data_IF_318673405572
#
_entry.id   IF_318673405572
#
_cell.length_a   1.000
_cell.length_b   1.000
_cell.length_c   1.000
_cell.angle_alpha   90.00
_cell.angle_beta   90.00
_cell.angle_gamma   90.00
#
_symmetry.space_group_name_H-M   'P 1'
#
loop_
_entity.id
_entity.type
_entity.pdbx_description
1 polymer ?
#
# COMPACT_ATOMS: atom_id res chain seq x y z
N UNK A 1 74.09 -24.20 -43.05
CA UNK A 1 74.72 -22.50 -43.83
C UNK A 1 73.22 -21.59 -43.90
N UNK A 2 74.03 -20.55 -43.30
CA UNK A 2 72.48 -18.72 -43.70
C UNK A 2 71.40 -18.89 -43.95
N UNK A 3 70.81 -18.06 -43.32
CA UNK A 3 70.46 -16.84 -43.13
C UNK A 3 69.03 -16.60 -42.03
N UNK A 4 69.06 -15.59 -41.59
CA UNK A 4 67.91 -14.67 -40.49
C UNK A 4 66.38 -14.47 -41.40
N UNK A 5 65.53 -14.17 -40.79
CA UNK A 5 64.53 -13.34 -40.97
C UNK A 5 63.49 -12.97 -39.88
N UNK A 6 63.89 -12.72 -38.77
CA UNK A 6 62.82 -11.45 -38.43
C UNK A 6 61.56 -10.95 -38.71
N UNK A 7 60.81 -10.94 -37.37
CA UNK A 7 59.44 -10.06 -36.64
C UNK A 7 58.37 -10.25 -37.91
N UNK A 8 57.27 -10.32 -36.83
CA UNK A 8 55.72 -9.06 -36.62
C UNK A 8 54.81 -10.34 -36.38
N UNK A 9 54.44 -10.11 -34.68
CA UNK A 9 53.49 -9.48 -33.95
C UNK A 9 52.24 -9.44 -34.93
N UNK A 10 51.17 -10.11 -34.08
CA UNK A 10 49.85 -9.98 -33.79
C UNK A 10 49.08 -10.55 -32.80
N UNK A 11 47.84 -10.47 -32.06
CA UNK A 11 46.93 -10.80 -31.51
C UNK A 11 46.07 -12.19 -32.28
N UNK A 12 45.78 -12.91 -31.09
CA UNK A 12 44.74 -13.71 -31.14
C UNK A 12 44.52 -14.09 -29.68
N UNK A 13 44.25 -13.20 -28.74
CA UNK A 13 43.69 -13.15 -27.44
C UNK A 13 42.20 -13.44 -27.72
N UNK A 14 41.87 -14.63 -27.42
CA UNK A 14 40.34 -15.82 -27.21
C UNK A 14 39.97 -15.45 -26.20
N UNK A 15 39.58 -14.12 -25.82
CA UNK A 15 38.85 -13.91 -24.23
C UNK A 15 37.44 -14.89 -24.71
N UNK A 16 37.31 -15.87 -24.07
CA UNK A 16 35.92 -16.61 -23.32
C UNK A 16 35.19 -15.26 -22.96
N UNK A 17 34.10 -15.02 -23.47
CA UNK A 17 33.19 -14.39 -23.30
C UNK A 17 31.56 -15.13 -22.62
N UNK A 18 31.74 -14.94 -21.28
CA UNK A 18 30.93 -15.52 -20.37
C UNK A 18 29.88 -14.90 -20.38
N UNK A 19 28.71 -15.48 -21.52
CA UNK A 19 27.27 -15.22 -21.37
C UNK A 19 27.11 -14.83 -20.02
N UNK A 20 26.78 -14.11 -19.52
CA UNK A 20 25.74 -13.90 -18.12
C UNK A 20 24.37 -13.64 -18.46
N UNK A 21 23.13 -15.04 -19.03
CA UNK A 21 22.05 -14.85 -19.57
C UNK A 21 21.55 -13.69 -18.12
N UNK A 22 20.65 -12.33 -18.17
CA UNK A 22 19.92 -11.79 -17.18
C UNK A 22 18.69 -12.42 -17.61
N UNK A 23 17.95 -13.46 -16.56
CA UNK A 23 16.66 -13.41 -16.38
C UNK A 23 15.91 -12.36 -15.66
N UNK A 24 15.11 -11.44 -16.76
CA UNK A 24 14.62 -10.47 -16.65
C UNK A 24 13.82 -10.67 -15.63
N UNK A 25 13.21 -10.63 -14.62
CA UNK A 25 12.17 -11.22 -13.68
C UNK A 25 10.89 -10.01 -14.38
N UNK A 26 9.83 -10.25 -14.87
CA UNK A 26 8.77 -9.62 -15.17
C UNK A 26 7.99 -9.26 -14.26
N UNK A 27 8.54 -8.35 -13.12
CA UNK A 27 7.69 -7.73 -11.99
C UNK A 27 6.16 -7.06 -12.41
N UNK A 28 4.88 -7.79 -11.44
CA UNK A 28 3.64 -7.68 -11.34
C UNK A 28 3.61 -5.96 -11.68
N UNK A 29 2.84 -5.74 -12.91
CA UNK A 29 2.75 -4.23 -12.99
C UNK A 29 1.49 -3.76 -11.98
N UNK A 30 1.61 -3.13 -10.98
CA UNK A 30 1.00 -2.81 -10.03
C UNK A 30 0.19 -1.34 -10.13
N UNK A 31 -0.79 -1.12 -10.80
CA UNK A 31 -1.98 0.21 -10.87
C UNK A 31 -2.53 0.21 -9.28
N UNK A 32 -2.39 1.19 -9.09
CA UNK A 32 -2.65 1.94 -7.79
C UNK A 32 -4.19 3.13 -8.05
N UNK A 33 -5.41 3.01 -6.94
CA UNK A 33 -6.38 3.54 -7.38
C UNK A 33 -6.91 4.41 -6.16
N UNK A 34 -6.84 5.47 -5.83
CA UNK A 34 -6.95 6.57 -4.97
C UNK A 34 -8.44 7.54 -4.98
N UNK A 35 -8.88 8.35 -3.99
CA UNK A 35 -10.01 9.10 -4.49
C UNK A 35 -9.73 10.12 -5.46
N UNK A 36 -8.76 10.15 -5.56
CA UNK A 36 -8.16 11.04 -7.24
C UNK A 36 -8.69 10.60 -8.33
N UNK A 37 -8.85 9.65 -8.31
CA UNK A 37 -9.43 8.58 -9.75
C UNK A 37 -11.25 8.44 -10.07
N UNK A 38 -11.79 9.04 -8.43
CA UNK A 38 -12.98 8.85 -8.39
C UNK A 38 -13.88 9.94 -9.42
N UNK A 39 -14.51 9.49 -10.22
CA UNK A 39 -15.51 10.20 -10.74
C UNK A 39 -16.94 9.97 -10.12
N UNK A 40 -17.50 9.24 -10.06
CA UNK A 40 -19.29 9.27 -9.36
C UNK A 40 -19.44 8.68 -8.38
N UNK A 41 -19.92 8.61 -7.21
CA UNK A 41 -20.64 7.58 -6.46
C UNK A 41 -21.94 8.02 -6.10
N UNK A 42 -22.78 6.53 -6.39
CA UNK A 42 -24.27 6.46 -6.35
C UNK A 42 -24.10 5.89 -4.72
N UNK A 43 -25.19 6.43 -3.82
CA UNK A 43 -25.83 5.99 -2.85
C UNK A 43 -27.52 5.19 -2.69
N UNK A 44 -27.34 4.05 -2.43
CA UNK A 44 -29.16 4.14 -2.08
C UNK A 44 -29.03 3.39 -0.88
N UNK A 45 -29.98 4.00 -0.17
CA UNK A 45 -29.91 3.42 1.22
C UNK A 45 -31.54 3.22 1.91
N UNK A 46 -30.95 1.26 1.89
CA UNK A 46 -32.62 0.55 2.72
C UNK A 46 -32.54 1.28 4.52
N UNK A 47 -33.76 0.35 5.21
CA UNK A 47 -34.23 0.90 6.17
C UNK A 47 -33.71 -0.50 7.16
N UNK A 48 -32.56 -1.31 6.69
CA UNK A 48 -32.16 -2.64 7.39
C UNK A 48 -30.23 -1.81 7.59
N UNK A 49 -30.05 -0.69 7.66
CA UNK A 49 -28.67 -0.19 7.99
C UNK A 49 -28.05 -0.84 6.96
N UNK A 50 -28.52 -0.99 5.59
CA UNK A 50 -27.67 -1.43 4.45
C UNK A 50 -27.64 -0.36 3.12
N UNK A 51 -26.50 -0.04 2.82
CA UNK A 51 -26.56 1.00 1.90
C UNK A 51 -25.73 0.02 0.50
N UNK A 52 -26.47 0.27 -0.78
CA UNK A 52 -26.14 -0.41 -2.41
C UNK A 52 -24.74 0.81 -2.40
N UNK A 53 -23.57 0.69 -2.90
CA UNK A 53 -22.31 1.64 -3.21
C UNK A 53 -22.56 1.32 -4.46
N UNK A 54 -22.19 2.23 -5.46
CA UNK A 54 -21.53 2.18 -6.80
C UNK A 54 -20.77 3.81 -6.55
N UNK A 55 -19.37 3.07 -7.22
CA UNK A 55 -18.64 3.86 -6.88
C UNK A 55 -17.62 3.62 -8.94
N UNK A 56 -17.30 4.63 -9.17
CA UNK A 56 -17.10 4.52 -10.63
C UNK A 56 -15.46 5.22 -10.44
N UNK A 57 -14.34 4.71 -11.19
CA UNK A 57 -13.29 5.44 -10.98
C UNK A 57 -12.53 5.18 -12.52
N UNK A 58 -11.80 6.08 -13.12
CA UNK A 58 -10.92 5.93 -13.78
C UNK A 58 -9.86 5.80 -13.67
N UNK A 59 -9.63 4.38 -14.48
CA UNK A 59 -8.36 3.76 -13.47
C UNK A 59 -7.47 3.43 -14.90
N UNK A 60 -6.21 3.76 -15.33
CA UNK A 60 -5.26 2.84 -16.67
C UNK A 60 -4.67 1.71 -16.05
N UNK A 61 -5.28 0.45 -16.84
CA UNK A 61 -4.84 -0.57 -16.34
C UNK A 61 -4.03 -1.14 -17.57
N UNK A 62 -3.05 -2.12 -17.35
CA UNK A 62 -1.72 -2.96 -18.56
C UNK A 62 -2.67 -4.12 -19.08
N UNK A 63 -2.01 -3.86 -20.13
CA UNK A 63 -2.40 -5.10 -21.45
C UNK A 63 -1.91 -6.47 -20.79
N UNK A 64 -3.09 -7.33 -20.56
CA UNK A 64 -2.81 -8.23 -20.07
C UNK A 64 -3.10 -8.72 -18.78
N UNK A 65 -2.28 -9.48 -17.38
CA UNK A 65 -2.23 -9.83 -16.26
C UNK A 65 -1.79 -8.41 -15.65
N UNK A 66 -2.56 -7.62 -14.78
CA UNK A 66 -2.12 -6.78 -13.42
C UNK A 66 -2.53 -7.14 -12.44
N UNK A 67 -2.40 -5.97 -11.66
CA UNK A 67 -2.86 -5.83 -9.97
C UNK A 67 -3.35 -4.38 -9.98
N UNK A 68 -4.62 -4.39 -9.63
CA UNK A 68 -5.16 -3.35 -9.49
C UNK A 68 -5.19 -3.14 -7.98
N UNK A 69 -4.52 -2.25 -7.06
CA UNK A 69 -4.92 -1.66 -5.63
C UNK A 69 -5.74 -0.50 -5.79
N UNK A 70 -7.15 -1.09 -5.30
CA UNK A 70 -8.24 -0.10 -4.54
C UNK A 70 -8.56 0.51 -3.77
N UNK A 71 -7.83 1.49 -3.21
CA UNK A 71 -7.26 2.02 -2.04
C UNK A 71 -8.58 2.86 -1.76
N UNK A 72 -8.94 3.68 -0.36
CA UNK A 72 -9.79 4.21 0.07
C UNK A 72 -11.48 3.75 0.12
N UNK A 73 -11.58 2.60 0.19
CA UNK A 73 -13.02 2.01 0.36
C UNK A 73 -13.64 1.75 1.54
N UNK A 74 -14.85 1.94 2.07
CA UNK A 74 -15.75 1.85 3.03
C UNK A 74 -15.03 1.07 3.76
N UNK A 75 -14.75 1.79 5.10
CA UNK A 75 -14.33 1.28 6.59
C UNK A 75 -15.14 -0.25 6.92
N UNK A 76 -16.83 -0.24 6.45
CA UNK A 76 -17.56 -1.20 6.82
C UNK A 76 -18.16 -1.98 5.24
N UNK A 77 -17.58 -2.32 4.80
CA UNK A 77 -18.06 -2.61 3.30
C UNK A 77 -17.46 -3.93 3.77
N UNK A 78 -18.70 -5.29 2.99
CA UNK A 78 -18.98 -6.05 2.56
C UNK A 78 -17.78 -6.54 2.02
N UNK A 79 -16.65 -7.78 2.12
CA UNK A 79 -15.69 -7.32 0.86
C UNK A 79 -16.29 -9.01 -0.41
N UNK A 80 -17.59 -10.09 0.18
CA UNK A 80 -17.96 -11.06 -0.40
C UNK A 80 -19.14 -10.04 -1.14
N UNK A 81 -19.23 -9.56 -1.29
CA UNK A 81 -20.92 -8.23 -2.03
C UNK A 81 -19.90 -7.24 -3.38
N UNK A 82 -18.53 -7.18 -2.76
CA UNK A 82 -17.98 -6.36 -4.09
C UNK A 82 -18.10 -7.16 -5.36
N UNK A 83 -18.40 -6.45 -6.44
CA UNK A 83 -18.04 -6.71 -7.71
C UNK A 83 -17.78 -5.65 -8.58
N UNK A 84 -16.80 -5.70 -9.35
CA UNK A 84 -15.48 -4.80 -10.31
C UNK A 84 -16.32 -5.42 -11.88
N UNK A 85 -16.62 -4.12 -12.26
CA UNK A 85 -16.96 -4.21 -13.92
C UNK A 85 -16.46 -3.16 -14.66
N UNK A 86 -15.97 -3.39 -16.02
CA UNK A 86 -15.80 -2.04 -17.09
C UNK A 86 -16.48 -1.81 -17.33
N UNK A 87 -16.65 -0.57 -17.56
CA UNK A 87 -17.89 -0.01 -18.37
C UNK A 87 -17.35 0.52 -19.76
N UNK A 88 -15.98 0.72 -19.96
CA UNK A 88 -15.85 1.44 -21.39
C UNK A 88 -15.47 -0.02 -22.22
N UNK A 89 -15.34 -1.49 -21.56
CA UNK A 89 -14.48 -2.06 -22.12
C UNK A 89 -15.05 -3.86 -21.39
N UNK A 90 -16.46 -3.59 -21.17
CA UNK A 90 -17.13 -4.90 -20.83
C UNK A 90 -16.69 -6.18 -21.08
N UNK A 91 -16.37 -6.95 -22.33
CA UNK A 91 -15.75 -8.19 -22.80
C UNK A 91 -14.03 -8.24 -22.78
N UNK A 92 -13.64 -7.13 -22.02
CA UNK A 92 -11.90 -7.16 -22.30
C UNK A 92 -11.37 -7.19 -20.85
N UNK A 93 -12.31 -7.17 -19.46
CA UNK A 93 -11.77 -6.96 -18.24
C UNK A 93 -12.91 -8.41 -17.39
N UNK A 94 -11.71 -8.79 -17.07
CA UNK A 94 -11.97 -10.01 -16.18
C UNK A 94 -11.31 -9.74 -14.67
N UNK A 95 -11.74 -10.51 -13.40
CA UNK A 95 -11.27 -10.61 -12.73
C UNK A 95 -10.78 -11.84 -11.79
N UNK A 96 -9.41 -11.92 -12.03
CA UNK A 96 -9.45 -13.12 -11.61
C UNK A 96 -9.27 -13.70 -10.00
N UNK A 97 -8.46 -12.57 -9.32
CA UNK A 97 -8.80 -12.66 -7.73
C UNK A 97 -8.92 -11.31 -7.58
N UNK A 98 -9.74 -11.24 -6.12
CA UNK A 98 -10.27 -10.37 -5.56
C UNK A 98 -9.99 -10.81 -3.75
N UNK A 99 -8.64 -9.87 -3.62
CA UNK A 99 -8.15 -9.89 -2.03
C UNK A 99 -8.90 -8.58 -1.44
N UNK A 100 -9.12 -8.30 -0.34
CA UNK A 100 -9.47 -7.44 0.47
C UNK A 100 -8.82 -7.49 1.66
N UNK A 101 -7.83 -6.43 1.80
CA UNK A 101 -7.14 -6.43 2.91
C UNK A 101 -7.28 -5.07 4.18
N UNK A 102 -7.80 -6.04 4.73
CA UNK A 102 -7.89 -5.14 6.07
C UNK A 102 -6.64 -4.40 6.61
N UNK A 103 -7.02 -3.17 6.96
CA UNK A 103 -5.99 -2.34 7.61
C UNK A 103 -6.04 -3.06 8.96
N UNK A 104 -5.23 -3.82 9.41
CA UNK A 104 -4.67 -4.14 10.37
C UNK A 104 -4.60 -3.54 11.69
N UNK A 105 -4.17 -2.57 11.21
CA UNK A 105 -3.28 -1.44 11.71
C UNK A 105 -4.69 -0.53 12.45
N UNK A 106 -5.19 -0.35 13.74
CA UNK A 106 -6.05 0.71 14.29
C UNK A 106 -5.46 1.61 15.20
N UNK A 107 -5.76 2.82 15.63
CA UNK A 107 -5.58 3.70 16.68
C UNK A 107 -5.54 2.61 18.02
N UNK A 108 -6.45 1.93 17.92
CA UNK A 108 -6.19 0.73 19.70
C UNK A 108 -5.50 0.09 19.15
N UNK A 109 -4.69 -0.86 18.25
CA UNK A 109 -4.28 -1.83 17.82
C UNK A 109 -2.72 -0.88 18.26
N UNK A 110 -2.59 0.20 17.53
CA UNK A 110 -1.59 1.20 17.89
C UNK A 110 -1.31 1.03 19.41
N UNK A 111 -2.31 1.72 20.34
CA UNK A 111 -1.87 2.04 21.67
C UNK A 111 -1.58 0.65 22.17
N UNK A 112 -2.16 -0.77 21.96
CA UNK A 112 -2.39 -2.02 22.05
C UNK A 112 -0.28 -1.78 22.59
N UNK A 113 0.03 -1.88 21.12
CA UNK A 113 1.64 -2.04 21.13
C UNK A 113 2.34 -0.80 22.05
N UNK A 114 1.99 0.05 22.49
CA UNK A 114 2.34 1.21 23.53
C UNK A 114 2.25 0.90 25.26
N UNK A 115 0.80 0.16 25.43
CA UNK A 115 0.86 -0.13 26.77
C UNK A 115 2.51 -0.33 27.33
N UNK A 116 2.70 0.12 28.99
CA UNK A 116 4.14 0.06 29.30
C UNK A 116 4.52 1.15 28.94
N UNK A 117 5.21 2.04 27.38
CA UNK A 117 5.90 2.29 27.00
C UNK A 117 5.68 4.20 27.44
N UNK A 118 6.75 4.62 27.28
CA UNK A 118 6.33 6.26 27.48
C UNK A 118 5.64 6.95 26.08
N UNK A 119 4.80 7.56 25.94
CA UNK A 119 3.70 8.34 24.98
C UNK A 119 3.99 9.53 25.23
N UNK A 120 3.72 10.45 24.18
CA UNK A 120 3.72 12.31 24.61
C UNK A 120 1.74 12.31 24.09
N UNK A 121 1.43 13.40 25.20
CA UNK A 121 0.17 13.62 24.93
C UNK A 121 0.37 14.92 24.53
N UNK A 122 -0.52 15.47 23.52
CA UNK A 122 -0.88 16.58 23.01
C UNK A 122 -2.07 17.22 23.33
N UNK A 123 -2.51 18.33 23.95
CA UNK A 123 -3.53 18.73 23.73
C UNK A 123 -2.87 20.21 23.15
N UNK A 124 -4.37 20.42 22.49
CA UNK A 124 -4.63 21.69 21.78
C UNK A 124 -5.46 23.03 22.47
N UNK A 125 -4.78 23.69 23.39
CA UNK A 125 -5.54 24.79 23.79
C UNK A 125 -6.25 25.88 23.09
N UNK A 126 -7.39 25.60 22.28
CA UNK A 126 -8.10 26.35 20.79
C UNK A 126 -8.02 28.19 21.75
N UNK A 127 -7.82 28.25 22.92
CA UNK A 127 -8.58 29.50 23.94
C UNK A 127 -6.91 30.28 23.54
N UNK A 128 -5.94 29.79 23.90
CA UNK A 128 -4.86 30.41 23.77
C UNK A 128 -3.70 30.19 23.07
N UNK A 129 -4.11 29.34 21.71
CA UNK A 129 -3.13 29.09 20.81
C UNK A 129 -1.72 28.39 20.90
N UNK A 130 -2.24 27.37 21.77
CA UNK A 130 -1.11 26.69 22.25
C UNK A 130 -0.90 25.47 22.77
N UNK A 131 0.46 24.76 22.05
CA UNK A 131 0.06 23.10 22.23
C UNK A 131 1.01 22.73 23.49
N UNK A 132 0.08 22.24 24.78
CA UNK A 132 1.01 21.29 25.19
C UNK A 132 1.07 19.69 25.37
N UNK A 133 2.12 19.54 25.70
CA UNK A 133 2.82 18.81 25.38
C UNK A 133 3.80 17.63 26.69
N UNK A 134 2.89 16.63 27.18
CA UNK A 134 3.15 15.80 28.45
C UNK A 134 3.63 14.29 28.29
N UNK A 135 4.71 13.67 28.67
CA UNK A 135 5.45 12.91 28.89
C UNK A 135 4.34 11.95 29.66
N UNK A 136 3.98 10.94 28.70
CA UNK A 136 2.63 9.80 29.81
C UNK A 136 3.54 8.50 29.37
N UNK A 137 3.44 7.08 30.47
CA UNK A 137 3.02 6.09 30.40
C UNK A 137 1.71 5.28 30.30
N UNK A 138 1.60 5.13 29.01
CA UNK A 138 0.10 4.21 28.71
C UNK A 138 0.03 3.08 29.65
N UNK A 139 -0.99 3.20 30.58
CA UNK A 139 -0.75 1.66 31.40
C UNK A 139 -2.22 0.59 31.08
N UNK A 140 -2.87 1.54 30.25
CA UNK A 140 -4.61 0.28 29.49
C UNK A 140 -4.59 0.67 28.62
N UNK A 141 -5.38 -0.11 27.33
CA UNK A 141 -6.28 0.71 26.77
C UNK A 141 -7.52 -0.01 26.59
N UNK A 142 -7.56 -1.34 27.22
CA UNK A 142 -9.08 -1.97 27.24
C UNK A 142 -9.99 -1.72 28.08
N UNK A 143 -10.85 -0.84 27.49
CA UNK A 143 -11.94 -0.21 27.55
C UNK A 143 -11.91 1.28 27.78
N UNK A 144 -10.31 2.05 27.37
CA UNK A 144 -10.11 2.98 27.65
C UNK A 144 -8.68 3.65 27.83
N UNK A 145 -8.22 4.57 27.81
CA UNK A 145 -7.01 4.59 28.04
C UNK A 145 -6.71 5.13 29.43
N UNK A 146 -5.98 4.36 30.16
CA UNK A 146 -5.36 5.00 31.43
C UNK A 146 -3.61 5.46 31.34
N UNK A 147 -3.80 6.56 31.69
CA UNK A 147 -1.97 6.96 31.46
C UNK A 147 -1.52 6.83 33.05
N UNK A 148 0.09 7.00 32.93
CA UNK A 148 0.86 7.47 34.49
C UNK A 148 1.93 8.71 33.83
N UNK A 149 1.06 9.80 34.68
CA UNK A 149 1.90 11.53 34.20
C UNK A 149 2.62 11.44 35.47
N UNK A 150 3.55 11.76 35.67
CA UNK A 150 5.32 11.55 36.79
C UNK A 150 4.45 10.50 37.96
N UNK A 151 3.68 11.36 38.82
CA UNK A 151 3.46 10.17 39.69
C UNK A 151 2.47 9.75 40.25
N UNK A 152 1.11 10.39 39.02
CA UNK A 152 -0.03 10.31 39.52
C UNK A 152 -0.81 9.74 37.98
N UNK A 153 -2.00 8.94 38.36
CA UNK A 153 -2.78 8.53 36.78
C UNK A 153 -4.20 8.79 37.00
#
# INVERSE_FOLDING_TARGET
MKITCWKIIFCFFCSAVIFISSTASAGKIVSKSSIDNQVAVEVTVYNTSLGLIKDTRKVTLPVGEGELRFMDVASHIMPVTVHAKSLNSPGDFTVLEQNYEYDLMNADKLLDKYVGKKIKIIDWNRFQDRKEVEEAILLSNNKGQIYKIGNEI
#
